data_IF_628162743399
#
_entry.id   IF_628162743399
#
_cell.length_a   1.000
_cell.length_b   1.000
_cell.length_c   1.000
_cell.angle_alpha   90.00
_cell.angle_beta   90.00
_cell.angle_gamma   90.00
#
_symmetry.space_group_name_H-M   'P 1'
#
loop_
_entity.id
_entity.type
_entity.pdbx_description
1 polymer ?
#
# COMPACT_ATOMS: atom_id res chain seq x y z
N UNK A 1 14.67 -5.30 4.96
CA UNK A 1 12.97 -6.68 4.93
C UNK A 1 12.09 -5.22 4.71
N UNK A 2 12.44 -4.04 5.70
CA UNK A 2 11.72 -2.79 5.53
C UNK A 2 11.08 -1.92 4.14
N UNK A 3 12.52 -2.50 3.54
CA UNK A 3 12.18 -1.62 2.28
C UNK A 3 11.66 -2.52 1.33
N UNK A 4 11.12 -3.90 1.73
CA UNK A 4 10.46 -4.85 0.29
C UNK A 4 8.70 -4.70 0.76
N UNK A 5 8.65 -4.54 2.17
CA UNK A 5 7.27 -4.15 2.59
C UNK A 5 6.56 -2.77 2.14
N UNK A 6 7.35 -1.74 2.45
CA UNK A 6 7.07 -0.62 1.76
C UNK A 6 6.89 -0.44 0.10
N UNK A 7 8.06 -1.12 -0.55
CA UNK A 7 7.99 -1.13 -1.80
C UNK A 7 6.52 -1.78 -2.49
N UNK A 8 6.39 -3.21 -1.81
CA UNK A 8 5.18 -3.87 -1.86
C UNK A 8 4.13 -2.83 -2.00
N UNK A 9 3.68 -1.76 -0.92
CA UNK A 9 2.66 -0.60 -0.56
C UNK A 9 2.74 -0.25 -1.45
N UNK A 10 3.60 0.48 -2.12
CA UNK A 10 3.87 1.43 -2.82
C UNK A 10 2.84 0.79 -4.25
N UNK A 11 3.88 -0.17 -4.59
CA UNK A 11 3.16 -0.84 -6.15
C UNK A 11 1.70 -1.12 -6.01
N UNK A 12 0.89 -2.06 -4.82
CA UNK A 12 0.18 -1.76 -4.51
C UNK A 12 -1.16 -0.49 -4.85
N UNK A 13 -0.52 0.67 -4.19
CA UNK A 13 -1.24 1.75 -4.16
C UNK A 13 -1.33 2.65 -5.81
N UNK A 14 -0.02 2.46 -6.64
CA UNK A 14 0.04 2.55 -7.47
C UNK A 14 -1.32 1.90 -8.59
N UNK A 15 -1.40 0.83 -7.88
CA UNK A 15 -2.66 -0.01 -9.04
C UNK A 15 -3.92 0.17 -9.03
N UNK A 16 -4.12 0.83 -7.77
CA UNK A 16 -5.63 1.51 -7.18
C UNK A 16 -6.03 2.63 -7.74
N UNK A 17 -4.88 3.66 -7.91
CA UNK A 17 -4.92 4.57 -9.18
C UNK A 17 -5.14 4.36 -10.71
N UNK A 18 -4.54 3.51 -11.25
CA UNK A 18 -4.63 2.78 -12.47
C UNK A 18 -6.10 2.40 -12.96
N UNK A 19 -6.52 1.46 -11.37
CA UNK A 19 -7.22 0.74 -11.82
C UNK A 19 -8.58 1.01 -12.85
N UNK A 20 -9.36 0.29 -13.18
CA UNK A 20 -11.04 0.60 -13.44
C UNK A 20 -12.03 0.35 -12.67
N UNK A 21 -11.56 0.41 -11.47
CA UNK A 21 -12.62 0.41 -10.45
C UNK A 21 -13.15 1.73 -10.19
N UNK A 22 -14.33 2.28 -10.04
CA UNK A 22 -15.42 3.77 -9.76
C UNK A 22 -14.76 4.14 -8.39
N UNK A 23 -13.79 4.27 -8.11
CA UNK A 23 -13.20 5.56 -6.76
C UNK A 23 -13.69 6.77 -7.35
N UNK A 24 -14.23 6.74 -6.05
CA UNK A 24 -14.39 8.81 -6.42
C UNK A 24 -12.97 9.51 -6.57
N UNK A 25 -13.26 10.61 -7.15
CA UNK A 25 -12.18 11.92 -6.89
C UNK A 25 -11.33 11.77 -6.06
N UNK A 26 -12.01 12.04 -4.77
CA UNK A 26 -11.50 12.42 -3.43
C UNK A 26 -10.78 10.89 -3.02
N UNK A 27 -11.17 9.80 -3.54
CA UNK A 27 -10.53 8.63 -2.56
C UNK A 27 -9.44 8.54 -3.52
N UNK A 28 -8.99 8.75 -4.88
CA UNK A 28 -8.19 8.77 -5.52
C UNK A 28 -7.19 9.86 -5.14
N UNK A 29 -6.97 10.96 -5.05
CA UNK A 29 -6.87 12.31 -4.21
C UNK A 29 -5.60 11.38 -3.01
N UNK A 30 -6.35 10.82 -2.30
CA UNK A 30 -6.20 10.09 -0.28
C UNK A 30 -5.23 9.09 -1.01
N UNK A 31 -5.02 8.05 -2.24
CA UNK A 31 -4.08 7.42 -2.20
C UNK A 31 -2.71 7.26 -3.01
N UNK A 32 -3.07 8.52 -3.61
CA UNK A 32 -2.07 9.29 -4.51
C UNK A 32 -1.18 10.33 -3.40
N UNK A 33 -1.69 10.68 -2.59
CA UNK A 33 -0.93 11.50 -1.57
C UNK A 33 -0.51 10.36 -0.45
N UNK A 34 -0.78 9.12 -0.36
CA UNK A 34 -0.07 8.06 0.08
C UNK A 34 0.87 7.22 -0.35
N UNK A 35 0.29 7.37 -1.43
CA UNK A 35 1.77 6.81 -2.61
C UNK A 35 2.90 7.57 -2.70
N UNK A 36 2.69 9.08 -2.98
CA UNK A 36 3.46 9.72 -2.78
C UNK A 36 4.81 9.62 -1.54
N UNK A 37 3.84 9.50 0.14
CA UNK A 37 4.44 9.39 0.98
C UNK A 37 5.52 8.23 1.33
N UNK A 38 4.87 7.14 0.96
CA UNK A 38 5.62 5.56 0.46
C UNK A 38 6.95 6.19 -0.19
N UNK A 39 6.78 6.74 -1.14
CA UNK A 39 7.87 6.97 -2.23
C UNK A 39 8.68 7.78 -1.83
N UNK A 40 8.58 8.59 -0.47
CA UNK A 40 9.53 9.77 0.00
C UNK A 40 10.20 8.66 0.96
N UNK A 41 9.17 7.78 1.72
CA UNK A 41 10.15 6.72 3.15
C UNK A 41 10.85 6.09 1.82
N UNK A 42 10.26 5.47 0.96
CA UNK A 42 11.59 4.11 0.54
C UNK A 42 12.74 5.04 -0.15
N UNK A 43 12.65 6.18 -0.45
CA UNK A 43 13.96 7.02 -0.80
C UNK A 43 15.32 7.03 0.73
N UNK A 44 14.67 6.75 1.31
CA UNK A 44 15.64 7.13 2.76
C UNK A 44 15.95 5.74 3.20
N UNK A 45 14.93 4.72 2.63
CA UNK A 45 15.42 2.98 3.78
C UNK A 45 16.59 2.30 3.19
N UNK A 46 17.13 2.17 1.70
CA UNK A 46 18.29 1.54 1.59
C UNK A 46 19.03 1.86 2.51
N UNK A 47 19.61 3.57 2.65
CA UNK A 47 20.45 4.13 3.81
C UNK A 47 20.65 3.32 5.02
N UNK A 48 18.75 3.76 5.65
CA UNK A 48 18.59 3.16 7.45
C UNK A 48 18.81 1.54 7.32
N UNK A 49 18.79 1.02 6.38
CA UNK A 49 18.81 -0.44 6.59
C UNK A 49 20.11 -1.34 6.48
N UNK A 50 20.46 0.05 6.06
CA UNK A 50 22.68 -0.55 6.85
C UNK A 50 22.93 -0.11 7.53
N UNK A 51 22.32 1.03 8.26
CA UNK A 51 22.79 1.70 9.52
C UNK A 51 22.29 1.07 10.54
N UNK A 52 20.91 0.59 10.24
CA UNK A 52 20.16 -0.45 11.35
C UNK A 52 21.31 -1.38 12.56
N UNK A 53 22.63 -1.86 11.69
CA UNK A 53 23.47 -2.19 12.55
C UNK A 53 23.85 -2.09 13.43
N UNK A 54 24.29 -0.57 13.45
CA UNK A 54 25.30 -0.13 14.10
C UNK A 54 24.58 1.11 15.08
N UNK A 55 23.34 1.63 14.42
CA UNK A 55 22.51 2.04 15.04
C UNK A 55 20.71 2.00 16.08
N UNK A 56 21.17 1.49 16.86
CA UNK A 56 19.54 1.19 17.76
C UNK A 56 18.52 2.05 17.81
N UNK A 57 18.52 3.39 17.31
CA UNK A 57 17.41 4.23 17.22
C UNK A 57 16.58 4.35 15.49
N UNK A 58 17.70 4.01 14.59
CA UNK A 58 17.76 3.56 13.17
C UNK A 58 16.32 2.27 13.43
N UNK A 59 17.16 1.30 14.09
CA UNK A 59 16.96 -0.08 13.91
C UNK A 59 15.59 -0.32 14.54
N UNK A 60 15.11 0.75 16.05
CA UNK A 60 13.83 1.04 16.43
C UNK A 60 13.18 1.81 15.48
N UNK A 61 13.15 2.52 14.56
CA UNK A 61 12.30 2.82 14.07
C UNK A 61 12.08 2.31 12.41
N UNK A 62 12.61 1.21 12.68
CA UNK A 62 12.52 0.13 11.07
C UNK A 62 11.55 -0.43 11.45
N UNK A 63 11.57 -0.97 12.74
CA UNK A 63 11.10 -2.10 13.27
C UNK A 63 9.46 -1.79 13.08
N UNK A 64 9.21 -0.67 14.27
CA UNK A 64 8.03 0.48 13.76
C UNK A 64 7.53 0.52 12.65
N UNK A 65 8.54 0.95 11.70
CA UNK A 65 7.77 0.80 10.51
C UNK A 65 7.57 -0.11 9.50
N UNK A 66 8.03 -1.45 9.89
CA UNK A 66 7.51 -3.04 9.79
C UNK A 66 6.76 -3.17 10.33
N UNK A 67 5.80 -3.40 11.29
CA UNK A 67 4.51 -3.03 12.22
C UNK A 67 3.58 -2.25 11.38
N UNK A 68 3.72 -0.71 11.23
CA UNK A 68 2.81 -0.04 10.57
C UNK A 68 2.61 -0.52 9.03
N UNK A 69 3.91 -1.28 8.11
CA UNK A 69 3.37 -1.62 6.77
C UNK A 69 2.38 -2.84 7.00
N UNK A 70 2.74 -3.67 7.60
CA UNK A 70 1.67 -5.22 7.78
C UNK A 70 0.29 -4.64 8.08
N UNK A 71 -0.24 -3.55 9.02
CA UNK A 71 -1.55 -3.46 9.08
C UNK A 71 -1.86 -2.51 7.83
N UNK A 72 -1.25 -2.10 7.04
CA UNK A 72 -1.23 -0.75 6.02
C UNK A 72 -1.22 -2.52 5.03
N UNK A 73 -0.87 -3.97 5.08
CA UNK A 73 -0.80 -4.78 4.08
C UNK A 73 -2.24 -5.47 3.75
N UNK A 74 -2.61 -5.62 4.88
CA UNK A 74 -3.46 -5.94 5.78
C UNK A 74 -5.11 -5.28 5.25
N UNK A 75 -4.76 -3.87 5.70
CA UNK A 75 -5.79 -2.97 4.47
C UNK A 75 -5.94 -3.20 3.72
N UNK A 76 -5.15 -3.11 2.29
CA UNK A 76 -5.16 -2.92 1.36
C UNK A 76 -5.51 -4.25 0.39
N UNK A 77 -5.45 -5.46 1.48
CA UNK A 77 -5.45 -6.47 0.61
C UNK A 77 -7.06 -6.97 0.92
N UNK A 78 -7.79 -6.27 2.73
CA UNK A 78 -9.29 -6.33 2.51
C UNK A 78 -9.93 -5.23 1.29
N UNK A 79 -9.22 -4.53 1.41
CA UNK A 79 -9.85 -3.39 0.21
C UNK A 79 -9.99 -4.10 -1.66
N UNK A 80 -8.91 -4.78 -1.69
CA UNK A 80 -8.74 -5.85 -3.07
C UNK A 80 -9.62 -6.39 -3.04
N UNK A 81 -10.40 -7.39 -2.23
CA UNK A 81 -10.73 -8.41 -1.90
C UNK A 81 -12.63 -7.80 -1.83
N UNK A 82 -12.51 -6.79 -1.48
CA UNK A 82 -14.01 -6.04 -1.56
C UNK A 82 -14.15 -5.43 -2.94
N UNK A 83 -13.60 -4.87 -3.90
CA UNK A 83 -13.16 -4.51 -5.46
C UNK A 83 -13.54 -5.53 -6.01
N UNK A 84 -13.13 -6.57 -6.13
CA UNK A 84 -13.34 -7.98 -6.43
C UNK A 84 -14.38 -8.53 -6.46
N UNK A 85 -15.09 -8.89 -4.56
CA UNK A 85 -16.25 -9.18 -4.82
C UNK A 85 -17.26 -8.23 -5.71
N UNK A 86 -17.29 -6.70 -5.01
CA UNK A 86 -18.38 -6.00 -6.26
C UNK A 86 -18.08 -6.21 -7.51
N UNK A 87 -17.20 -6.57 -8.28
CA UNK A 87 -17.09 -7.12 -9.54
C UNK A 87 -17.50 -8.44 -9.68
N UNK A 88 -17.15 -9.16 -9.39
CA UNK A 88 -18.28 -10.36 -9.49
C UNK A 88 -19.72 -9.81 -9.51
N UNK A 89 -20.58 -9.61 -8.26
CA UNK A 89 -21.55 -9.21 -8.30
C UNK A 89 -22.64 -8.66 -9.17
N UNK A 90 -21.35 -7.72 -9.92
CA UNK A 90 -22.22 -7.21 -11.37
C UNK A 90 -21.95 -7.75 -12.42
N UNK A 91 -21.15 -8.79 -12.27
CA UNK A 91 -21.23 -9.88 -14.03
C UNK A 91 -22.27 -10.60 -13.46
N UNK A 92 -22.50 -10.81 -12.22
CA UNK A 92 -24.05 -11.61 -11.94
C UNK A 92 -25.30 -11.46 -12.01
N UNK A 93 -25.53 -9.89 -12.25
CA UNK A 93 -26.25 -9.05 -12.02
C UNK A 93 -27.01 -8.96 -14.15
N UNK A 94 -25.68 -8.60 -14.39
CA UNK A 94 -25.68 -8.44 -16.10
C UNK A 94 -25.94 -9.91 -17.06
N UNK A 95 -25.39 -10.99 -16.23
CA UNK A 95 -26.05 -12.22 -16.83
C UNK A 95 -27.28 -12.66 -16.50
N UNK A 96 -28.23 -12.02 -15.75
CA UNK A 96 -29.04 -12.36 -15.79
C UNK A 96 -30.29 -11.35 -16.01
N UNK A 97 -29.84 -10.67 -16.96
CA UNK A 97 -30.81 -9.35 -17.66
C UNK A 97 -31.00 -10.00 -19.01
#
# INVERSE_FOLDING_TARGET
MALALVSGITQQLGSFITSEFKLTASVKEEIQKLESKFRTIQAVLNDAEKRQVKEEAVKLWLDKLKDVSYEMDDVLDEWNTAMIKAAIAKEEEEGRS
#
